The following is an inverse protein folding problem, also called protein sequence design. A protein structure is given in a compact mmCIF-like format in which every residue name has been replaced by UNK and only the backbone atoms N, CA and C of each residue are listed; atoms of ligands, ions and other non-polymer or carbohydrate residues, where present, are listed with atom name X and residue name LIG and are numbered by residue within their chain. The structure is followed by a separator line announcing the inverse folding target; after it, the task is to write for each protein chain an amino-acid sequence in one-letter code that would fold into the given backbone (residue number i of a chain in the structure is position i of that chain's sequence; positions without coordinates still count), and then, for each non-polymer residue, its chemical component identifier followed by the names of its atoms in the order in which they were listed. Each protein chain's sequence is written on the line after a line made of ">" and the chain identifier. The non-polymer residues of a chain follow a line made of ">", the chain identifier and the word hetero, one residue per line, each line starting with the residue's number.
data_IF_122953771457
#
_entry.id   IF_122953771457
#
_cell.length_a   1.000
_cell.length_b   1.000
_cell.length_c   1.000
_cell.angle_alpha   90.00
_cell.angle_beta   90.00
_cell.angle_gamma   90.00
#
_symmetry.space_group_name_H-M   'P 1'
#
loop_
_entity.id
_entity.type
_entity.pdbx_description
1 polymer ?
#
# COMPACT_ATOMS: atom_id res chain seq x y z
N UNK A 1 48.80 25.84 -32.00
CA UNK A 1 47.31 26.11 -32.07
C UNK A 1 46.26 25.32 -31.20
N UNK A 2 46.12 25.94 -29.68
CA UNK A 2 45.21 24.70 -28.50
C UNK A 2 43.75 25.24 -29.16
N UNK A 3 43.23 24.00 -29.36
CA UNK A 3 41.50 24.34 -30.37
C UNK A 3 40.95 24.21 -28.57
N UNK A 4 40.31 25.39 -28.53
CA UNK A 4 39.13 25.44 -27.09
C UNK A 4 37.94 24.70 -27.91
N UNK A 5 37.52 23.56 -27.39
CA UNK A 5 36.65 22.46 -27.54
C UNK A 5 35.54 23.21 -26.11
N UNK A 6 34.58 23.92 -27.00
CA UNK A 6 33.06 24.14 -26.05
C UNK A 6 32.48 22.75 -25.71
N UNK A 7 32.19 22.94 -24.46
CA UNK A 7 31.49 21.51 -24.03
C UNK A 7 30.31 22.14 -23.57
N UNK A 8 29.36 21.94 -24.85
CA UNK A 8 27.99 22.49 -24.52
C UNK A 8 27.14 21.12 -23.29
N UNK A 9 26.82 21.83 -22.25
CA UNK A 9 26.19 21.57 -21.17
C UNK A 9 24.47 21.13 -22.22
N UNK A 10 24.16 20.44 -22.66
CA UNK A 10 22.78 19.75 -23.07
C UNK A 10 22.13 19.74 -21.67
N UNK A 11 21.58 20.86 -21.29
CA UNK A 11 20.59 20.90 -20.13
C UNK A 11 19.25 19.95 -20.78
N UNK A 12 19.07 18.12 -20.13
CA UNK A 12 17.34 17.48 -21.01
C UNK A 12 16.39 18.72 -19.92
N UNK A 13 15.40 19.03 -20.11
CA UNK A 13 14.83 20.00 -19.51
C UNK A 13 13.70 18.97 -18.50
N UNK A 14 13.75 18.92 -16.87
CA UNK A 14 12.81 18.73 -16.59
C UNK A 14 11.40 18.56 -16.87
N UNK A 15 10.83 19.26 -17.42
CA UNK A 15 9.81 19.39 -18.34
C UNK A 15 9.14 18.08 -19.06
N UNK A 16 9.89 17.35 -19.68
CA UNK A 16 9.55 16.43 -20.29
C UNK A 16 9.73 15.34 -19.29
N UNK A 17 9.46 15.24 -18.27
CA UNK A 17 10.18 14.15 -17.32
C UNK A 17 8.49 13.83 -16.28
N UNK A 18 8.04 15.73 -16.15
CA UNK A 18 6.39 15.68 -15.77
C UNK A 18 5.62 15.39 -16.70
N UNK A 19 5.53 15.76 -17.82
CA UNK A 19 4.45 15.64 -18.63
C UNK A 19 4.61 13.89 -18.96
N UNK A 20 5.86 13.12 -19.16
CA UNK A 20 5.46 11.70 -19.29
C UNK A 20 4.96 11.04 -17.62
N UNK A 21 5.73 11.53 -16.77
CA UNK A 21 5.06 10.86 -15.42
C UNK A 21 3.52 11.13 -15.23
N UNK A 22 2.83 12.29 -15.41
CA UNK A 22 1.95 12.19 -15.49
C UNK A 22 0.68 11.76 -16.38
N UNK A 23 1.28 11.73 -17.61
CA UNK A 23 0.66 10.39 -18.58
C UNK A 23 0.88 9.06 -18.35
N UNK A 24 2.13 8.40 -17.23
CA UNK A 24 1.65 6.85 -16.80
C UNK A 24 0.64 7.50 -16.06
N UNK A 25 0.82 8.05 -14.91
CA UNK A 25 0.01 8.01 -13.62
C UNK A 25 -1.84 7.91 -14.27
N UNK A 26 -1.87 8.86 -15.80
CA UNK A 26 -3.73 8.58 -15.91
C UNK A 26 -3.68 7.55 -16.72
N UNK A 27 -2.77 7.01 -17.43
CA UNK A 27 -3.13 5.53 -17.77
C UNK A 27 -3.42 4.44 -17.12
N UNK A 28 -2.26 4.43 -15.87
CA UNK A 28 -2.71 3.71 -14.79
C UNK A 28 -3.95 3.78 -13.43
N UNK A 29 -4.44 4.93 -13.53
CA UNK A 29 -5.99 5.37 -13.19
C UNK A 29 -6.90 4.87 -13.78
N UNK A 30 -6.38 5.07 -15.06
CA UNK A 30 -7.99 4.35 -16.45
C UNK A 30 -7.72 3.16 -15.76
N UNK A 31 -6.41 2.09 -16.07
CA UNK A 31 -6.42 0.80 -16.06
C UNK A 31 -6.77 0.06 -15.09
N UNK A 32 -6.19 1.16 -13.16
CA UNK A 32 -7.45 0.32 -12.44
C UNK A 32 -8.71 0.60 -11.86
N UNK A 33 -9.10 1.27 -13.42
CA UNK A 33 -10.57 2.15 -12.39
C UNK A 33 -10.69 2.90 -11.66
N UNK A 34 -10.31 3.78 -11.84
CA UNK A 34 -9.93 4.31 -10.29
C UNK A 34 -11.18 5.52 -9.94
N UNK A 35 -12.18 5.81 -11.11
CA UNK A 35 -13.26 6.99 -11.40
C UNK A 35 -14.61 5.70 -10.97
N UNK A 36 -14.59 4.78 -10.48
CA UNK A 36 -15.50 3.73 -9.99
C UNK A 36 -14.98 3.86 -8.41
N UNK A 37 -13.59 3.52 -7.99
CA UNK A 37 -12.97 3.44 -7.22
C UNK A 37 -13.28 4.50 -6.33
N UNK A 38 -13.61 5.59 -6.36
CA UNK A 38 -13.98 7.07 -6.08
C UNK A 38 -15.27 7.20 -5.69
N UNK A 39 -15.96 6.54 -6.02
CA UNK A 39 -17.84 5.94 -5.53
C UNK A 39 -17.57 5.30 -4.26
N UNK A 40 -16.72 4.15 -4.62
CA UNK A 40 -16.34 3.55 -2.65
C UNK A 40 -16.44 4.41 -1.52
N UNK A 41 -17.68 3.97 -0.65
CA UNK A 41 -17.40 4.80 -0.20
C UNK A 41 -16.74 3.51 1.60
N UNK A 42 -17.17 2.37 1.21
CA UNK A 42 -16.43 1.45 2.58
C UNK A 42 -16.25 -0.07 1.67
N UNK A 43 -15.30 -0.50 2.18
CA UNK A 43 -14.77 -1.80 1.62
C UNK A 43 -14.90 -2.96 2.92
N UNK A 44 -15.07 -4.22 2.87
CA UNK A 44 -14.71 -5.28 3.57
C UNK A 44 -14.36 -6.28 2.68
N UNK A 45 -13.23 -6.76 3.33
CA UNK A 45 -12.28 -7.86 2.89
C UNK A 45 -12.61 -9.19 4.08
N UNK A 46 -13.30 -10.02 3.86
CA UNK A 46 -12.79 -11.23 4.37
C UNK A 46 -12.10 -12.75 3.16
N UNK A 47 -10.86 -12.77 3.97
CA UNK A 47 -10.05 -13.68 3.75
C UNK A 47 -9.38 -14.40 4.75
N UNK A 48 -7.94 -14.36 3.86
CA UNK A 48 -7.26 -15.28 4.80
C UNK A 48 -5.34 -14.64 4.75
N UNK A 49 -4.57 -14.80 6.01
CA UNK A 49 -3.46 -15.42 5.86
C UNK A 49 -2.95 -16.68 5.45
N UNK A 50 -2.20 -16.78 4.45
CA UNK A 50 -1.51 -18.07 4.29
C UNK A 50 -0.02 -17.68 4.36
N UNK A 51 0.77 -18.30 5.42
CA UNK A 51 1.87 -18.79 5.66
C UNK A 51 2.96 -19.55 4.49
N UNK A 52 4.26 -19.80 4.45
CA UNK A 52 4.67 -20.21 4.27
C UNK A 52 4.82 -22.17 4.08
N UNK A 53 4.44 -22.43 4.91
CA UNK A 53 3.91 -23.49 5.11
C UNK A 53 2.52 -24.26 5.01
N UNK A 54 1.51 -23.04 4.10
CA UNK A 54 0.53 -22.71 3.56
C UNK A 54 -1.03 -23.14 4.98
N UNK A 55 -0.13 -22.94 6.00
CA UNK A 55 -1.56 -22.48 7.27
C UNK A 55 -2.28 -21.69 6.92
N UNK A 56 -3.59 -21.43 7.06
CA UNK A 56 -4.36 -20.71 6.30
C UNK A 56 -5.16 -19.57 8.16
N UNK A 57 -5.04 -18.60 8.17
CA UNK A 57 -5.49 -17.60 9.52
C UNK A 57 -6.56 -16.82 8.75
N UNK A 58 -7.51 -16.85 9.14
CA UNK A 58 -8.90 -16.45 8.94
C UNK A 58 -8.55 -14.36 9.48
N UNK A 59 -8.62 -13.27 8.59
CA UNK A 59 -8.52 -12.25 8.31
C UNK A 59 -9.76 -11.31 7.94
N UNK A 60 -10.07 -10.26 8.64
CA UNK A 60 -11.34 -9.06 7.79
C UNK A 60 -10.32 -7.71 7.89
N UNK A 61 -10.29 -7.09 6.80
CA UNK A 61 -9.84 -5.93 6.19
C UNK A 61 -11.25 -4.68 6.33
N UNK A 62 -11.43 -3.89 7.01
CA UNK A 62 -12.27 -2.89 6.84
C UNK A 62 -11.64 -1.45 6.57
N UNK A 63 -12.00 -0.78 5.09
CA UNK A 63 -11.64 0.40 5.05
C UNK A 63 -13.30 1.11 4.87
N UNK A 64 -13.14 2.42 5.26
CA UNK A 64 -14.16 3.29 4.81
C UNK A 64 -13.48 4.79 5.17
N UNK A 65 -14.46 5.47 3.68
CA UNK A 65 -14.02 6.82 3.85
C UNK A 65 -13.97 7.95 4.67
N UNK A 66 -13.04 8.87 4.56
CA UNK A 66 -11.81 8.94 3.98
C UNK A 66 -10.49 8.37 3.89
N UNK A 67 -10.33 7.22 5.34
CA UNK A 67 -9.09 6.98 5.64
C UNK A 67 -8.86 6.13 6.96
N UNK A 68 -10.25 5.40 7.37
CA UNK A 68 -10.35 4.69 8.71
C UNK A 68 -10.36 3.24 7.94
N UNK A 69 -9.39 2.38 8.09
CA UNK A 69 -8.88 1.27 8.37
C UNK A 69 -9.22 0.28 9.76
N UNK A 70 -9.67 -0.65 9.41
CA UNK A 70 -9.47 -1.70 10.23
C UNK A 70 -8.72 -3.44 9.96
N UNK A 71 -8.25 -3.79 10.27
CA UNK A 71 -7.25 -5.19 10.21
C UNK A 71 -7.56 -6.19 11.58
N UNK A 72 -8.03 -6.83 11.44
CA UNK A 72 -8.10 -8.41 12.56
C UNK A 72 -8.50 -9.17 11.94
N UNK A 73 -7.97 -10.45 12.97
CA UNK A 73 -7.72 -12.10 12.41
C UNK A 73 -7.11 -12.37 13.51
N UNK A 74 -6.24 -13.81 13.17
CA UNK A 74 -5.78 -15.07 14.12
C UNK A 74 -4.16 -14.71 13.76
N UNK A 75 -3.22 -14.74 14.71
CA UNK A 75 -1.86 -14.87 14.68
C UNK A 75 -1.46 -16.07 15.70
N UNK A 76 -0.89 -17.19 15.43
CA UNK A 76 -0.84 -18.23 16.53
C UNK A 76 -1.48 -18.72 17.53
N UNK A 77 -2.74 -18.47 17.04
CA UNK A 77 -3.99 -18.84 17.79
C UNK A 77 -4.59 -17.81 19.06
N UNK A 78 -3.87 -16.49 18.65
CA UNK A 78 -4.45 -15.61 19.30
C UNK A 78 -5.29 -14.60 18.50
N UNK A 79 -6.13 -13.73 19.14
CA UNK A 79 -6.77 -12.66 18.15
C UNK A 79 -5.77 -11.19 18.05
N UNK A 80 -5.99 -10.41 16.76
CA UNK A 80 -5.59 -9.20 17.15
C UNK A 80 -6.08 -8.30 16.11
N UNK A 81 -5.64 -7.01 16.58
CA UNK A 81 -6.84 -6.15 16.02
C UNK A 81 -5.77 -4.65 16.09
N UNK A 82 -5.63 -4.27 14.24
CA UNK A 82 -4.79 -3.21 13.63
C UNK A 82 -5.83 -1.87 13.19
N UNK A 83 -6.16 -0.79 13.81
CA UNK A 83 -6.97 -0.15 13.48
C UNK A 83 -6.90 1.71 13.60
N UNK A 84 -7.06 2.33 12.24
CA UNK A 84 -6.81 3.48 12.18
C UNK A 84 -8.07 4.20 12.10
N UNK A 85 -8.46 5.41 13.06
CA UNK A 85 -9.99 5.84 12.92
C UNK A 85 -10.02 7.25 12.13
N UNK A 86 -8.63 7.63 11.52
CA UNK A 86 -8.74 8.79 10.55
C UNK A 86 -8.06 10.34 11.55
N UNK A 87 -7.99 9.95 12.98
CA UNK A 87 -7.21 10.45 13.96
C UNK A 87 -6.15 9.70 14.61
N UNK A 88 -5.71 8.70 15.41
CA UNK A 88 -5.27 7.91 15.75
C UNK A 88 -5.11 6.18 15.56
N UNK A 89 -4.62 5.73 15.58
CA UNK A 89 -4.47 4.47 15.47
C UNK A 89 -4.11 3.35 16.75
N UNK A 90 -4.71 2.39 16.80
CA UNK A 90 -4.71 1.48 17.89
C UNK A 90 -4.39 0.10 17.86
N UNK A 91 -3.36 -0.63 18.10
CA UNK A 91 -3.48 -2.10 18.36
C UNK A 91 -3.48 -2.64 19.59
N UNK A 92 -3.96 -3.99 19.55
CA UNK A 92 -3.95 -5.31 20.24
C UNK A 92 -3.32 -6.52 19.21
N UNK A 93 -2.35 -6.67 19.80
CA UNK A 93 -1.23 -7.99 19.04
C UNK A 93 -0.79 -8.66 19.84
N UNK A 94 -0.54 -10.37 19.51
CA UNK A 94 0.51 -10.94 20.56
C UNK A 94 1.87 -10.85 20.14
N UNK A 95 2.56 -9.69 19.49
CA UNK A 95 4.04 -9.59 19.09
C UNK A 95 4.12 -8.65 19.91
N UNK A 96 3.45 -7.91 20.25
CA UNK A 96 3.63 -5.98 21.15
C UNK A 96 4.06 -6.91 22.20
N UNK A 97 4.64 -6.24 23.09
CA UNK A 97 5.26 -6.58 24.89
C UNK A 97 4.23 -7.01 25.48
N UNK A 98 2.73 -6.17 25.38
CA UNK A 98 2.14 -6.69 25.95
C UNK A 98 0.43 -7.06 25.46
N UNK A 99 0.21 -8.01 25.30
CA UNK A 99 -1.20 -8.22 24.94
C UNK A 99 -2.12 -7.49 25.44
N UNK A 100 -2.39 -5.83 25.38
CA UNK A 100 -3.32 -5.79 25.61
C UNK A 100 -3.89 -4.15 24.39
N UNK A 101 -4.53 -3.08 24.73
CA UNK A 101 -5.04 -2.42 23.28
C UNK A 101 -3.93 -0.89 23.87
N UNK A 102 -2.91 -0.56 22.94
CA UNK A 102 -2.13 0.26 23.15
C UNK A 102 -2.66 1.17 21.51
N UNK A 103 -1.78 2.07 21.61
CA UNK A 103 -2.09 3.04 20.56
C UNK A 103 -0.50 3.02 20.14
N UNK A 104 -1.13 3.17 18.55
CA UNK A 104 0.43 3.33 17.91
C UNK A 104 0.81 4.03 18.13
N UNK A 105 2.58 4.20 17.87
CA UNK A 105 3.48 5.05 17.71
C UNK A 105 3.14 5.69 16.14
N UNK A 106 4.06 7.11 15.76
CA UNK A 106 3.66 7.52 14.14
C UNK A 106 4.23 6.65 13.63
N UNK A 107 5.20 5.85 13.72
CA UNK A 107 5.42 4.62 12.44
C UNK A 107 4.98 3.71 11.89
N UNK A 108 3.69 3.18 13.29
CA UNK A 108 3.05 2.18 13.04
C UNK A 108 1.73 2.82 12.31
N UNK A 109 1.51 4.25 12.94
CA UNK A 109 0.07 4.99 12.33
C UNK A 109 0.68 5.12 10.76
N UNK A 110 1.66 5.62 10.25
CA UNK A 110 2.08 5.81 9.19
C UNK A 110 1.87 4.74 8.11
N UNK A 111 2.04 3.43 8.80
CA UNK A 111 1.81 1.99 7.92
C UNK A 111 0.65 2.11 7.85
N UNK A 112 -0.53 2.04 8.92
CA UNK A 112 -1.93 1.16 8.90
C UNK A 112 -2.46 2.04 7.71
N UNK A 113 -2.10 3.47 7.80
CA UNK A 113 -2.86 4.12 6.71
C UNK A 113 -2.74 4.17 5.45
N UNK A 114 -1.13 3.90 5.47
CA UNK A 114 -0.75 4.22 4.06
C UNK A 114 -0.98 2.71 3.30
N UNK A 115 -0.78 1.32 3.91
CA UNK A 115 -0.80 0.17 3.26
C UNK A 115 -1.89 -0.05 2.32
N UNK A 116 -3.04 0.30 3.10
CA UNK A 116 -4.91 -0.33 2.60
C UNK A 116 -5.39 0.64 2.60
N UNK A 117 -5.39 0.59 1.02
CA UNK A 117 -6.15 2.34 0.45
C UNK A 117 -7.26 1.30 -0.51
N UNK A 118 -8.15 2.25 -0.82
CA UNK A 118 -9.26 2.41 -1.75
C UNK A 118 -8.75 2.60 -3.40
N UNK A 119 -8.90 1.47 -4.10
CA UNK A 119 -8.24 1.71 -5.13
C UNK A 119 -6.97 1.35 -5.32
N UNK A 120 -6.32 2.88 -5.94
CA UNK A 120 -4.80 2.79 -6.74
C UNK A 120 -4.19 3.41 -5.22
N UNK A 121 -3.17 2.50 -4.47
CA UNK A 121 -2.12 3.20 -3.75
C UNK A 121 -1.86 4.09 -4.25
N UNK A 122 -1.53 5.21 -5.68
CA UNK A 122 -0.89 6.21 -6.30
C UNK A 122 -1.96 7.38 -6.22
N UNK A 123 -2.85 7.19 -5.94
CA UNK A 123 -4.33 7.53 -6.56
C UNK A 123 -4.20 9.27 -5.52
N UNK A 124 -4.16 8.84 -4.00
CA UNK A 124 -3.73 9.56 -2.68
C UNK A 124 -2.79 9.11 -1.62
N UNK A 125 -2.06 10.09 -1.58
CA UNK A 125 -1.52 11.58 -1.85
C UNK A 125 -0.41 12.07 -2.61
N UNK A 126 -1.26 12.38 -4.02
CA UNK A 126 -0.19 12.88 -4.73
C UNK A 126 0.77 13.54 -4.99
N UNK A 127 0.19 14.85 -3.58
CA UNK A 127 1.16 15.84 -3.75
C UNK A 127 2.70 15.51 -3.11
N UNK A 128 2.84 14.06 -2.32
CA UNK A 128 4.14 13.18 -2.01
C UNK A 128 4.78 12.38 -3.05
N UNK A 129 3.87 12.32 -4.22
CA UNK A 129 4.40 11.12 -5.75
C UNK A 129 5.41 11.63 -6.31
N UNK A 130 6.81 11.30 -6.30
CA UNK A 130 7.65 11.48 -6.66
C UNK A 130 8.12 10.52 -8.25
N UNK A 131 7.64 11.10 -9.25
CA UNK A 131 8.55 10.00 -10.60
C UNK A 131 10.16 9.78 -10.23
N UNK A 132 10.40 8.97 -10.04
CA UNK A 132 11.74 7.89 -9.90
C UNK A 132 12.18 7.57 -10.76
N UNK A 133 11.88 7.33 -11.87
CA UNK A 133 12.17 7.07 -13.45
C UNK A 133 12.07 5.18 -13.57
N UNK A 134 12.92 4.71 -14.69
CA UNK A 134 13.08 3.57 -14.49
C UNK A 134 13.49 2.91 -13.48
N UNK A 135 13.53 1.45 -13.09
CA UNK A 135 14.18 1.00 -11.95
C UNK A 135 13.56 -0.91 -12.44
N UNK A 136 14.90 -1.73 -12.17
CA UNK A 136 14.57 -3.07 -12.59
C UNK A 136 14.40 -3.94 -11.53
N UNK A 137 13.84 -4.78 -11.80
CA UNK A 137 12.78 -5.74 -10.50
C UNK A 137 12.92 -6.95 -11.43
N UNK A 138 14.38 -7.86 -10.83
CA UNK A 138 14.08 -9.54 -11.71
C UNK A 138 14.15 -9.40 -13.38
N UNK A 139 14.98 -8.30 -13.72
CA UNK A 139 15.48 -8.23 -15.15
C UNK A 139 14.28 -7.72 -15.95
N UNK A 140 13.45 -7.23 -15.37
CA UNK A 140 12.28 -6.11 -16.08
C UNK A 140 12.06 -5.26 -15.55
N UNK A 141 12.10 -4.21 -16.58
CA UNK A 141 12.19 -2.62 -16.39
C UNK A 141 10.42 -1.68 -15.46
N UNK A 142 10.38 -1.11 -14.75
CA UNK A 142 9.56 -0.70 -14.63
C UNK A 142 9.21 1.08 -14.51
N UNK A 143 8.22 1.08 -14.78
CA UNK A 143 8.11 3.27 -14.56
C UNK A 143 7.96 2.57 -12.61
N UNK A 144 8.83 3.83 -12.09
CA UNK A 144 8.48 3.72 -10.53
C UNK A 144 8.00 5.07 -10.10
N UNK A 145 7.35 5.25 -9.04
CA UNK A 145 6.95 6.50 -8.42
C UNK A 145 7.24 6.05 -6.70
N UNK A 146 7.68 7.03 -5.92
CA UNK A 146 8.09 7.11 -4.76
C UNK A 146 7.19 8.27 -4.11
N UNK A 147 6.21 7.02 -2.83
CA UNK A 147 6.05 8.34 -1.69
C UNK A 147 6.82 8.45 -0.40
N UNK A 148 7.08 9.58 0.04
CA UNK A 148 7.69 9.75 1.13
C UNK A 148 7.06 10.49 1.97
N UNK A 149 6.80 9.98 3.37
CA UNK A 149 6.47 10.53 4.32
C UNK A 149 6.87 10.20 6.16
N UNK A 150 7.75 11.60 6.71
CA UNK A 150 8.35 10.99 7.65
C UNK A 150 9.62 9.61 7.26
N UNK A 151 9.48 8.58 8.01
CA UNK A 151 10.64 7.70 8.09
C UNK A 151 10.03 6.41 6.95
N UNK A 152 8.23 6.57 6.72
CA UNK A 152 7.77 5.69 5.80
C UNK A 152 8.44 6.62 4.65
N UNK A 153 8.65 5.14 3.43
CA UNK A 153 9.09 5.47 2.26
C UNK A 153 8.44 4.30 1.04
N UNK A 154 7.69 4.21 0.14
CA UNK A 154 7.04 3.32 -0.81
C UNK A 154 7.10 3.99 -2.08
N UNK A 155 8.07 3.11 -2.85
CA UNK A 155 8.38 2.95 -4.28
C UNK A 155 7.04 1.60 -4.83
N UNK A 156 6.27 2.45 -5.78
CA UNK A 156 5.41 1.70 -6.83
C UNK A 156 6.31 1.33 -8.15
N UNK A 157 6.49 0.11 -8.60
CA UNK A 157 6.72 -0.47 -9.71
C UNK A 157 5.37 -1.04 -10.62
N UNK A 158 5.28 0.28 -11.32
CA UNK A 158 4.25 -0.05 -12.34
C UNK A 158 4.62 -0.64 -13.79
N UNK A 159 3.81 -1.36 -14.17
CA UNK A 159 4.70 -2.04 -15.84
C UNK A 159 4.59 -0.76 -16.64
N UNK A 160 5.32 -1.52 -17.63
CA UNK A 160 5.35 -0.30 -18.73
C UNK A 160 4.71 -0.11 -19.79
N UNK A 161 4.24 -1.42 -19.93
CA UNK A 161 3.18 -1.31 -21.28
C UNK A 161 1.80 -1.38 -20.90
N UNK A 162 1.28 -2.25 -19.66
CA UNK A 162 -0.10 -2.27 -19.13
C UNK A 162 -0.23 -1.34 -18.22
N UNK A 163 0.67 -0.43 -17.63
CA UNK A 163 0.90 0.61 -16.81
C UNK A 163 -0.03 -0.15 -15.01
N UNK A 164 0.26 -1.48 -14.84
CA UNK A 164 -0.69 -1.83 -14.05
C UNK A 164 0.27 -2.19 -12.80
N UNK A 165 -0.01 -1.77 -11.50
CA UNK A 165 1.17 -1.88 -10.45
C UNK A 165 1.36 -3.66 -9.92
N UNK A 166 2.46 -3.55 -10.00
CA UNK A 166 3.03 -5.09 -9.71
C UNK A 166 3.68 -5.39 -8.45
N UNK A 167 4.41 -4.31 -8.24
CA UNK A 167 5.06 -4.32 -7.05
C UNK A 167 5.08 -2.78 -5.86
N UNK A 168 5.16 -3.13 -4.89
CA UNK A 168 5.62 -1.92 -3.81
C UNK A 168 6.88 -2.02 -2.88
N UNK A 169 7.45 -1.81 -3.06
CA UNK A 169 8.62 -1.79 -2.15
C UNK A 169 8.64 -1.00 -0.61
N UNK A 170 7.88 -1.28 0.27
CA UNK A 170 7.80 -0.25 1.36
C UNK A 170 9.09 -0.28 2.45
N UNK A 171 9.65 0.63 3.00
CA UNK A 171 10.46 1.06 4.01
C UNK A 171 10.36 1.45 4.86
N UNK A 172 9.98 1.40 6.13
CA UNK A 172 9.96 2.25 7.42
C UNK A 172 11.11 2.23 8.65
N UNK A 173 11.23 2.67 9.14
CA UNK A 173 12.02 3.01 10.62
C UNK A 173 11.27 3.07 11.57
N UNK A 174 11.71 1.56 12.71
CA UNK A 174 10.14 1.57 14.09
C UNK A 174 11.98 1.68 15.14
N UNK A 175 11.88 2.68 15.35
CA UNK A 175 13.04 3.24 16.81
C UNK A 175 14.30 2.95 15.87
N UNK A 176 15.03 1.99 16.06
CA UNK A 176 16.47 1.57 15.67
C UNK A 176 15.85 0.47 14.63
N UNK A 177 15.24 0.09 14.25
CA UNK A 177 14.98 -1.22 13.64
C UNK A 177 14.79 -0.54 12.37
N UNK A 178 15.69 -0.69 10.92
CA UNK A 178 14.63 -0.53 9.80
C UNK A 178 14.14 -1.49 9.00
N UNK A 179 12.49 -1.46 8.52
CA UNK A 179 11.95 -2.87 8.05
C UNK A 179 11.80 -2.24 6.34
N UNK A 180 11.89 -3.33 5.90
CA UNK A 180 11.85 -2.96 4.37
C UNK A 180 11.12 -4.65 3.98
N UNK A 181 9.88 -4.53 3.46
CA UNK A 181 8.71 -5.53 2.86
C UNK A 181 8.20 -5.25 1.18
N UNK A 182 8.82 -6.05 0.24
CA UNK A 182 8.03 -6.23 -1.07
C UNK A 182 6.88 -6.96 -0.66
N UNK A 183 5.78 -5.93 -1.40
CA UNK A 183 4.61 -6.24 -1.72
C UNK A 183 4.46 -6.66 -2.82
N UNK A 184 3.87 -8.02 -3.20
CA UNK A 184 3.98 -8.24 -4.49
C UNK A 184 2.23 -8.22 -4.96
N UNK A 185 1.93 -7.94 -6.04
CA UNK A 185 0.48 -7.68 -6.48
C UNK A 185 0.47 -7.92 -7.93
N UNK A 186 0.25 -9.94 -8.00
CA UNK A 186 0.17 -10.14 -9.90
C UNK A 186 -0.95 -10.54 -9.85
N UNK A 187 -2.38 -11.02 -8.92
CA UNK A 187 -3.45 -11.51 -9.00
C UNK A 187 -4.36 -10.95 -8.85
N UNK A 188 -4.82 -10.63 -9.94
CA UNK A 188 -6.35 -9.28 -10.29
C UNK A 188 -7.43 -10.32 -10.63
N UNK A 189 -8.59 -9.22 -10.43
CA UNK A 189 -9.61 -9.68 -11.10
C UNK A 189 -10.41 -8.67 -11.89
N UNK A 190 -10.85 -8.55 -13.04
CA UNK A 190 -12.12 -7.19 -13.25
C UNK A 190 -13.48 -7.53 -12.66
N UNK A 191 -14.05 -6.61 -12.34
CA UNK A 191 -15.24 -6.06 -11.56
C UNK A 191 -16.04 -5.04 -12.64
N UNK A 192 -16.20 -5.18 -13.58
CA UNK A 192 -16.89 -3.81 -14.19
C UNK A 192 -15.38 -3.41 -15.05
N UNK A 193 -15.37 -1.94 -14.73
CA UNK A 193 -13.85 -1.48 -15.27
C UNK A 193 -13.24 -1.76 -14.17
N UNK A 194 -13.08 -1.80 -12.63
CA UNK A 194 -12.72 -2.17 -11.74
C UNK A 194 -11.35 -3.22 -11.40
N UNK A 195 -10.08 -2.94 -11.59
CA UNK A 195 -9.77 -3.78 -11.32
C UNK A 195 -9.04 -3.67 -9.79
N UNK A 196 -8.93 -5.22 -9.42
CA UNK A 196 -9.54 -5.17 -8.30
C UNK A 196 -8.66 -6.57 -8.07
N UNK A 197 -6.98 -6.22 -6.55
CA UNK A 197 -6.35 -7.55 -6.34
C UNK A 197 -7.34 -9.00 -6.13
N UNK A 198 -6.99 -9.92 -6.22
CA UNK A 198 -7.65 -10.88 -4.89
C UNK A 198 -6.36 -11.55 -3.81
N UNK A 199 -5.44 -11.54 -4.46
CA UNK A 199 -4.12 -11.65 -3.12
C UNK A 199 -3.34 -10.94 -3.59
N UNK A 200 -2.39 -10.71 -2.18
CA UNK A 200 -1.21 -9.86 -2.27
C UNK A 200 0.02 -10.78 -1.29
N UNK A 201 0.70 -10.69 -1.80
CA UNK A 201 2.37 -11.45 -1.46
C UNK A 201 3.18 -10.26 -0.60
N UNK A 202 3.14 -10.64 0.89
CA UNK A 202 4.14 -9.61 1.40
C UNK A 202 5.32 -10.27 2.22
N UNK A 203 6.94 -10.00 1.84
CA UNK A 203 8.06 -10.74 1.65
C UNK A 203 9.38 -9.59 2.60
N UNK A 204 9.50 -10.03 3.47
CA UNK A 204 10.67 -9.28 4.15
C UNK A 204 11.25 -10.32 5.57
N UNK A 205 12.48 -9.74 6.41
CA UNK A 205 12.97 -10.25 6.97
C UNK A 205 12.02 -11.83 8.11
N UNK A 206 11.28 -10.76 8.14
CA UNK A 206 10.19 -11.19 9.80
C UNK A 206 8.76 -11.38 9.08
N UNK A 207 8.52 -11.38 7.60
CA UNK A 207 7.24 -11.44 6.80
C UNK A 207 7.13 -12.35 5.51
N UNK A 208 6.62 -13.43 5.57
CA UNK A 208 6.81 -13.88 4.29
C UNK A 208 5.36 -15.03 4.42
N UNK A 209 4.30 -14.04 3.93
CA UNK A 209 2.83 -14.38 3.94
C UNK A 209 2.11 -13.85 2.98
N UNK A 210 1.03 -14.43 2.29
CA UNK A 210 -0.14 -14.18 1.32
C UNK A 210 -0.96 -13.50 1.96
N UNK A 211 -1.65 -12.64 1.99
CA UNK A 211 -3.24 -12.33 2.00
C UNK A 211 -4.40 -13.02 0.69
N UNK A 212 -4.79 -13.80 1.29
CA UNK A 212 -6.06 -14.14 0.27
C UNK A 212 -7.29 -13.62 0.44
N UNK A 213 -8.07 -13.28 -0.71
CA UNK A 213 -9.34 -12.30 -0.41
C UNK A 213 -10.34 -13.53 -1.32
N UNK A 214 -11.33 -13.85 -0.21
CA UNK A 214 -12.09 -15.30 -0.32
C UNK A 214 -13.11 -14.22 -0.97
N UNK A 215 -13.45 -13.14 0.20
CA UNK A 215 -14.99 -12.70 -0.34
C UNK A 215 -14.39 -10.81 -0.31
N UNK A 216 -15.27 -10.07 -1.27
CA UNK A 216 -14.98 -8.80 -1.69
C UNK A 216 -16.36 -7.78 -1.57
N UNK A 217 -16.60 -7.43 -0.30
CA UNK A 217 -17.84 -6.70 -0.07
C UNK A 217 -17.79 -5.02 -0.53
N UNK A 218 -18.32 -4.17 -1.57
CA UNK A 218 -18.27 -2.96 -1.62
C UNK A 218 -19.47 -2.30 -1.50
N UNK A 219 -19.29 -0.97 -0.41
CA UNK A 219 -20.44 0.02 -0.31
C UNK A 219 -21.11 -0.38 0.68
N UNK A 220 -21.04 -1.70 1.23
CA UNK A 220 -21.89 -2.29 2.63
C UNK A 220 -22.08 -1.39 3.51
N UNK A 221 -21.86 -0.11 3.76
CA UNK A 221 -21.47 0.77 4.84
C UNK A 221 -20.57 -0.23 6.40
N UNK A 222 -19.89 0.33 6.98
CA UNK A 222 -19.30 -0.01 8.41
C UNK A 222 -19.73 0.88 9.48
N UNK A 223 -20.02 0.72 10.89
CA UNK A 223 -20.23 1.81 12.03
C UNK A 223 -18.76 1.75 12.33
N UNK A 224 -18.91 3.40 12.87
CA UNK A 224 -17.47 4.07 12.89
C UNK A 224 -16.85 3.36 14.19
N UNK A 225 -17.53 2.86 14.82
CA UNK A 225 -17.15 2.40 16.56
C UNK A 225 -16.38 1.32 16.07
N UNK A 226 -16.41 0.37 15.25
CA UNK A 226 -15.57 -0.48 15.11
C UNK A 226 -13.98 -0.09 15.05
N UNK A 227 -13.31 1.28 14.36
CA UNK A 227 -12.54 1.93 13.97
C UNK A 227 -12.04 2.48 15.73
N UNK A 228 -12.72 2.76 16.24
CA UNK A 228 -13.21 3.60 17.68
C UNK A 228 -11.98 3.33 18.46
N UNK A 229 -10.77 3.98 19.24
CA UNK A 229 -9.91 3.07 20.55
C UNK A 229 -11.18 2.74 21.67
N UNK A 230 -10.67 1.71 21.76
CA UNK A 230 -11.87 0.74 22.65
C UNK A 230 -11.80 1.94 24.22
N UNK A 231 -12.56 2.61 24.47
CA UNK A 231 -12.59 2.75 25.78
C UNK A 231 -12.94 1.44 26.41
N UNK A 232 -12.11 1.49 27.53
CA UNK A 232 -12.27 0.21 28.72
C UNK A 232 -13.74 -0.11 29.33
N UNK A 233 -13.86 -1.41 28.87
CA UNK A 233 -15.41 -2.19 29.58
C UNK A 233 -14.53 -2.11 31.07
#
# INVERSE_FOLDING_TARGET
>A
MLKLSVLTLIMIPFSLNAQSALSILEKHFESYGQEEWNQVRTISVDGKWVDEDYHAYDMKLTWKQPDKVRVEGKYQGKSYVEAYNGLIGWVVAPWKDQYEIQRMDDAEEIVIRNVFTAGSPLYEPREHLEFSGLMDMEGVLYNTFTLSEGSFKRVFYLDRDSHRLYYELIENQFGKEKVSVLKVIDKYKTYGPMLVPTSVIFEGLDMNREFVFDEIYLGTGANDSIFDYPEGQ
#
